data_IF_908864636139
#
_entry.id   IF_908864636139
#
_cell.length_a   1.000
_cell.length_b   1.000
_cell.length_c   1.000
_cell.angle_alpha   90.00
_cell.angle_beta   90.00
_cell.angle_gamma   90.00
#
_symmetry.space_group_name_H-M   'P 1'
#
loop_
_entity.id
_entity.type
_entity.pdbx_description
1 polymer ?
#
# COMPACT_ATOMS: atom_id res chain seq x y z
N UNK A 1 56.21 -3.78 -62.60
CA UNK A 1 56.66 -5.20 -61.74
C UNK A 1 55.37 -6.03 -61.83
N UNK A 2 55.46 -7.29 -62.07
CA UNK A 2 54.67 -8.34 -63.21
C UNK A 2 53.85 -8.55 -61.98
N UNK A 3 52.07 -9.03 -62.80
CA UNK A 3 52.07 -10.29 -63.23
C UNK A 3 51.99 -11.42 -62.47
N UNK A 4 51.13 -12.13 -62.50
CA UNK A 4 50.06 -12.62 -63.17
C UNK A 4 49.31 -14.13 -62.96
N UNK A 5 47.87 -14.13 -63.11
CA UNK A 5 47.33 -15.30 -63.73
C UNK A 5 46.93 -16.55 -62.83
N UNK A 6 45.44 -17.04 -62.69
CA UNK A 6 45.32 -18.23 -63.57
C UNK A 6 45.23 -19.69 -62.99
N UNK A 7 44.22 -20.41 -63.08
CA UNK A 7 43.26 -21.18 -63.90
C UNK A 7 42.33 -22.09 -63.22
N UNK A 8 41.36 -22.42 -63.42
CA UNK A 8 40.55 -22.83 -63.80
C UNK A 8 40.86 -24.86 -63.56
N UNK A 9 39.84 -25.45 -63.04
CA UNK A 9 39.31 -26.66 -64.35
C UNK A 9 38.56 -27.14 -63.11
N UNK A 10 37.03 -27.32 -64.24
CA UNK A 10 35.89 -28.47 -63.88
C UNK A 10 36.02 -30.08 -63.84
N UNK A 11 34.94 -30.43 -63.21
CA UNK A 11 34.63 -31.34 -63.89
C UNK A 11 33.28 -31.95 -62.95
N UNK A 12 32.10 -32.47 -64.54
CA UNK A 12 30.97 -32.89 -64.24
C UNK A 12 30.95 -34.57 -64.45
N UNK A 13 29.77 -35.09 -63.12
CA UNK A 13 29.08 -35.80 -63.87
C UNK A 13 28.42 -36.87 -62.58
N UNK A 14 27.14 -36.94 -62.76
CA UNK A 14 26.02 -37.95 -62.13
C UNK A 14 26.43 -39.41 -61.19
N UNK A 15 25.36 -40.18 -60.60
CA UNK A 15 25.49 -41.55 -60.40
C UNK A 15 24.79 -42.20 -59.22
N UNK A 16 23.37 -41.85 -58.73
CA UNK A 16 22.97 -43.27 -58.31
C UNK A 16 23.00 -43.39 -57.14
N UNK A 17 21.94 -43.92 -56.12
CA UNK A 17 21.30 -44.61 -55.49
C UNK A 17 22.28 -45.31 -54.45
N UNK A 18 21.80 -46.08 -53.21
CA UNK A 18 21.45 -46.77 -52.79
C UNK A 18 20.92 -46.83 -51.36
N UNK A 19 19.65 -47.48 -50.76
CA UNK A 19 18.83 -47.62 -49.61
C UNK A 19 19.73 -47.80 -48.16
N UNK A 20 19.40 -47.26 -47.05
CA UNK A 20 19.47 -47.56 -45.69
C UNK A 20 18.47 -47.23 -45.18
N UNK A 21 17.51 -47.99 -44.60
CA UNK A 21 16.54 -48.46 -43.82
C UNK A 21 16.86 -47.77 -42.48
N UNK A 22 15.78 -47.09 -41.55
CA UNK A 22 15.70 -46.37 -40.07
C UNK A 22 15.27 -46.83 -39.28
N UNK A 23 14.94 -47.94 -38.21
CA UNK A 23 14.37 -48.48 -37.29
C UNK A 23 13.38 -47.60 -36.67
N UNK A 24 11.94 -48.23 -36.34
CA UNK A 24 10.98 -47.57 -35.64
C UNK A 24 10.94 -47.78 -34.21
N UNK A 25 11.01 -46.44 -33.91
CA UNK A 25 10.80 -46.40 -32.34
C UNK A 25 9.73 -46.31 -31.55
N UNK A 26 8.73 -46.97 -31.42
CA UNK A 26 7.89 -47.19 -30.27
C UNK A 26 7.64 -46.10 -30.27
N UNK A 27 6.48 -44.89 -29.87
CA UNK A 27 6.50 -44.00 -29.40
C UNK A 27 5.57 -44.58 -27.64
N UNK A 28 5.88 -44.66 -26.68
CA UNK A 28 5.21 -44.78 -25.60
C UNK A 28 4.00 -43.70 -25.54
N UNK A 29 3.02 -43.84 -25.62
CA UNK A 29 1.93 -42.86 -24.97
C UNK A 29 2.33 -42.65 -23.17
N UNK A 30 2.62 -41.56 -23.01
CA UNK A 30 2.34 -40.83 -22.19
C UNK A 30 1.35 -40.17 -21.74
N UNK A 31 0.30 -40.13 -20.85
CA UNK A 31 -0.75 -39.25 -20.57
C UNK A 31 -0.58 -37.78 -20.21
N UNK A 32 -0.97 -37.21 -20.88
CA UNK A 32 -0.56 -35.79 -20.56
C UNK A 32 -1.44 -35.62 -19.51
N UNK A 33 -0.51 -35.23 -18.26
CA UNK A 33 -0.64 -34.79 -16.50
C UNK A 33 -1.91 -33.09 -17.52
N UNK A 34 -3.02 -33.32 -16.74
CA UNK A 34 -3.63 -32.30 -16.83
C UNK A 34 -3.56 -31.24 -15.71
N UNK A 35 -2.80 -29.98 -16.04
CA UNK A 35 -2.59 -29.19 -15.57
C UNK A 35 -4.06 -28.51 -14.64
N UNK A 36 -3.89 -29.16 -13.38
CA UNK A 36 -4.99 -28.51 -12.05
C UNK A 36 -4.59 -26.89 -12.32
N UNK A 37 -5.17 -26.31 -13.11
CA UNK A 37 -5.81 -24.63 -12.68
C UNK A 37 -6.82 -24.69 -11.26
N UNK A 38 -5.85 -24.12 -10.35
CA UNK A 38 -6.39 -23.81 -9.36
C UNK A 38 -7.40 -22.61 -9.84
N UNK A 39 -8.87 -23.10 -9.79
CA UNK A 39 -9.89 -22.03 -10.29
C UNK A 39 -10.30 -21.95 -8.40
N UNK A 40 -9.81 -20.58 -7.78
CA UNK A 40 -9.70 -20.42 -6.69
C UNK A 40 -11.01 -20.41 -6.59
N UNK A 41 -11.64 -21.20 -5.15
CA UNK A 41 -13.25 -20.95 -4.97
C UNK A 41 -13.65 -19.85 -4.69
N UNK A 42 -15.00 -19.39 -6.18
CA UNK A 42 -15.06 -17.94 -5.93
C UNK A 42 -16.01 -17.83 -4.77
N UNK A 43 -16.01 -16.86 -4.35
CA UNK A 43 -16.37 -16.30 -2.89
C UNK A 43 -18.02 -16.36 -3.00
N UNK A 44 -18.81 -16.70 -2.12
CA UNK A 44 -20.41 -16.71 -2.08
C UNK A 44 -20.54 -15.19 -1.91
N UNK A 45 -21.52 -14.83 -2.92
CA UNK A 45 -22.35 -13.74 -3.30
C UNK A 45 -22.86 -13.25 -2.42
N UNK A 46 -23.44 -13.85 -1.24
CA UNK A 46 -24.29 -13.29 -0.26
C UNK A 46 -23.10 -12.48 1.21
N UNK A 47 -21.98 -13.08 0.45
CA UNK A 47 -20.40 -12.17 1.38
C UNK A 47 -20.80 -10.40 1.33
N UNK A 48 -21.21 -10.45 -0.25
CA UNK A 48 -21.13 -9.14 -0.43
C UNK A 48 -22.43 -7.88 -0.26
N UNK A 49 -23.30 -8.52 0.36
CA UNK A 49 -24.76 -7.94 0.52
C UNK A 49 -25.30 -8.17 2.02
N UNK A 50 -24.91 -6.36 2.36
CA UNK A 50 -25.00 -6.00 3.71
C UNK A 50 -25.67 -4.63 3.74
N UNK A 51 -26.93 -4.73 4.46
CA UNK A 51 -27.53 -2.86 4.40
C UNK A 51 -26.37 -2.27 5.41
N UNK A 52 -26.25 -1.01 5.35
CA UNK A 52 -25.57 -0.25 6.35
C UNK A 52 -26.55 0.00 8.02
N UNK A 53 -25.95 -0.02 8.99
CA UNK A 53 -26.90 -0.21 10.07
C UNK A 53 -26.81 1.25 10.37
N UNK A 54 -27.49 1.91 11.06
CA UNK A 54 -28.00 3.08 11.64
C UNK A 54 -26.56 3.43 12.74
N UNK A 55 -25.79 3.51 12.83
CA UNK A 55 -24.91 3.42 13.65
C UNK A 55 -25.32 5.66 14.42
N UNK A 56 -25.75 5.14 15.62
CA UNK A 56 -25.35 6.42 16.44
C UNK A 56 -24.06 7.13 16.08
N UNK A 57 -24.56 8.60 15.66
CA UNK A 57 -23.15 9.41 15.41
C UNK A 57 -22.54 9.24 16.39
N UNK A 58 -20.84 8.73 16.17
CA UNK A 58 -19.69 8.99 17.18
C UNK A 58 -20.21 8.93 18.52
N UNK A 59 -19.87 7.81 19.27
CA UNK A 59 -19.27 7.55 20.60
C UNK A 59 -18.01 8.92 20.21
N UNK A 60 -18.14 10.25 20.09
CA UNK A 60 -17.25 11.16 20.12
C UNK A 60 -16.47 10.95 21.06
N UNK A 61 -15.15 10.15 20.85
CA UNK A 61 -13.90 10.06 22.26
C UNK A 61 -13.83 11.40 22.39
N UNK A 62 -15.08 12.09 23.37
CA UNK A 62 -14.72 13.46 23.77
C UNK A 62 -13.18 13.28 24.71
N UNK A 63 -12.09 13.42 23.76
CA UNK A 63 -11.00 13.32 24.77
C UNK A 63 -10.92 14.32 26.08
N UNK A 64 -10.73 14.31 27.57
CA UNK A 64 -10.54 15.70 28.54
C UNK A 64 -9.23 16.37 28.50
N UNK A 65 -8.40 15.49 27.61
CA UNK A 65 -6.68 15.73 27.13
C UNK A 65 -6.96 16.48 26.03
N UNK A 66 -5.63 17.58 25.49
CA UNK A 66 -5.66 18.29 24.74
C UNK A 66 -4.11 18.08 24.52
N UNK A 67 -3.83 18.07 22.96
CA UNK A 67 -2.35 17.95 22.75
C UNK A 67 -1.30 19.11 23.47
N UNK A 68 -1.71 19.53 23.96
CA UNK A 68 -1.05 21.39 24.66
C UNK A 68 -1.06 20.25 25.90
N UNK A 69 -1.63 19.58 26.50
CA UNK A 69 -1.60 18.78 27.75
C UNK A 69 -0.50 18.28 28.22
N UNK A 70 0.14 17.23 26.77
CA UNK A 70 1.24 16.48 27.05
C UNK A 70 2.36 17.17 26.94
N UNK A 71 3.33 16.74 27.77
CA UNK A 71 4.78 17.27 27.87
C UNK A 71 5.66 16.97 26.49
N UNK A 72 5.18 17.82 25.54
CA UNK A 72 6.32 18.13 24.49
C UNK A 72 6.23 19.35 24.07
N UNK A 73 7.36 19.78 23.41
CA UNK A 73 7.94 21.27 23.22
C UNK A 73 6.96 22.04 22.02
N UNK A 74 7.14 23.36 22.64
CA UNK A 74 5.81 24.16 22.21
C UNK A 74 5.93 24.71 20.67
N UNK A 75 6.74 24.76 20.22
CA UNK A 75 7.21 24.89 19.08
C UNK A 75 6.29 23.63 18.03
N UNK A 76 6.40 22.07 18.75
CA UNK A 76 5.51 21.11 17.84
C UNK A 76 3.89 21.42 18.60
N UNK A 77 3.29 21.65 19.51
CA UNK A 77 2.31 21.97 19.91
C UNK A 77 1.82 23.13 18.99
N UNK A 78 2.30 24.17 18.70
CA UNK A 78 1.80 25.03 18.04
C UNK A 78 1.36 24.21 16.22
N UNK A 79 2.52 24.17 15.49
CA UNK A 79 2.45 23.09 14.59
C UNK A 79 0.91 21.72 14.37
N UNK A 80 0.71 21.55 15.45
CA UNK A 80 -0.25 20.31 15.37
C UNK A 80 -1.82 21.84 15.66
N UNK A 81 -1.41 22.57 16.22
CA UNK A 81 -2.62 23.21 16.44
C UNK A 81 -2.58 23.84 15.22
N UNK A 82 -1.81 24.41 14.47
CA UNK A 82 -2.25 25.46 12.81
C UNK A 82 -2.18 24.07 11.80
N UNK A 83 -2.44 22.91 12.22
CA UNK A 83 -2.21 21.92 11.25
C UNK A 83 -3.90 21.21 11.30
N UNK A 84 -4.74 21.72 12.54
CA UNK A 84 -6.00 21.37 12.65
C UNK A 84 -6.10 20.54 13.75
N UNK A 85 -5.50 19.97 14.45
CA UNK A 85 -5.21 18.59 15.45
C UNK A 85 -5.69 19.31 16.98
N UNK A 86 -6.83 19.55 16.95
CA UNK A 86 -7.52 20.04 18.29
C UNK A 86 -7.68 19.16 19.19
N UNK A 87 -8.19 17.98 19.03
CA UNK A 87 -8.35 16.78 19.92
C UNK A 87 -7.51 15.42 19.67
N UNK A 88 -7.00 14.99 20.98
CA UNK A 88 -6.50 13.54 20.58
C UNK A 88 -6.98 12.20 20.16
N UNK A 89 -6.86 11.67 19.52
CA UNK A 89 -8.26 10.62 19.08
C UNK A 89 -7.61 9.63 19.95
N UNK A 90 -8.67 8.12 20.23
CA UNK A 90 -8.14 7.58 21.44
C UNK A 90 -6.88 6.62 21.10
N UNK A 91 -6.45 6.59 19.58
CA UNK A 91 -5.24 5.91 19.52
C UNK A 91 -3.91 7.16 20.10
N UNK A 92 -4.06 7.89 19.77
CA UNK A 92 -3.33 9.12 20.00
C UNK A 92 -2.99 8.95 21.56
N UNK A 93 -4.19 9.40 22.43
CA UNK A 93 -4.06 9.87 23.66
C UNK A 93 -3.74 8.31 24.39
N UNK A 94 -3.62 7.44 23.98
CA UNK A 94 -3.34 6.30 24.93
C UNK A 94 -1.69 5.95 24.51
N UNK A 95 -1.45 6.17 23.90
CA UNK A 95 -0.16 5.61 22.88
C UNK A 95 0.69 6.42 23.24
N UNK A 96 0.43 8.28 23.00
CA UNK A 96 1.55 9.30 23.17
C UNK A 96 2.68 9.41 24.07
N UNK A 97 1.72 9.70 25.46
CA UNK A 97 2.22 9.15 26.81
C UNK A 97 3.31 8.36 26.70
N UNK A 98 2.86 7.22 26.50
CA UNK A 98 3.74 5.57 26.28
C UNK A 98 4.91 5.77 25.36
N UNK A 99 4.85 6.32 24.51
CA UNK A 99 5.81 6.52 23.47
C UNK A 99 6.82 7.69 23.91
N UNK A 100 6.49 8.95 24.41
CA UNK A 100 7.06 10.12 25.10
C UNK A 100 8.07 9.53 25.92
N UNK A 101 7.62 8.23 26.99
CA UNK A 101 8.12 7.62 28.14
C UNK A 101 9.45 6.56 27.93
N UNK A 102 9.37 6.34 26.56
CA UNK A 102 10.54 5.19 25.72
C UNK A 102 10.13 4.11 25.95
N UNK A 103 8.58 3.76 26.16
CA UNK A 103 8.26 1.81 25.74
C UNK A 103 7.85 1.41 24.81
N UNK A 104 8.02 0.45 24.65
CA UNK A 104 7.48 -0.34 22.95
C UNK A 104 5.97 0.03 22.95
N UNK A 105 5.28 -0.18 22.21
CA UNK A 105 4.32 -0.24 21.46
C UNK A 105 3.74 -0.82 20.96
N UNK A 106 2.46 -1.93 21.38
CA UNK A 106 1.57 -2.63 20.10
C UNK A 106 0.61 -1.87 19.95
N UNK A 107 0.20 -1.43 18.62
CA UNK A 107 -0.31 -0.14 18.61
C UNK A 107 -1.69 -1.29 17.68
N UNK A 108 -2.71 -1.74 18.13
CA UNK A 108 -3.85 -2.08 16.97
C UNK A 108 -5.50 -1.00 17.08
N UNK A 109 -4.85 -0.64 15.77
CA UNK A 109 -6.28 0.26 14.96
C UNK A 109 -6.42 -0.05 13.55
N UNK A 110 -7.38 0.52 13.23
CA UNK A 110 -7.55 0.73 11.68
C UNK A 110 -7.01 1.88 10.77
N UNK A 111 -6.44 1.74 9.77
CA UNK A 111 -5.73 2.93 8.64
C UNK A 111 -7.28 4.37 9.35
N UNK A 112 -7.01 5.26 9.36
CA UNK A 112 -7.70 6.53 9.44
C UNK A 112 -7.90 6.72 11.24
N UNK A 113 -7.09 6.09 12.26
CA UNK A 113 -7.45 6.37 13.67
C UNK A 113 -6.44 7.50 14.03
N UNK A 114 -5.41 7.92 13.22
CA UNK A 114 -4.85 9.07 13.91
C UNK A 114 -3.10 7.96 14.37
N UNK A 115 -3.20 6.96 13.85
CA UNK A 115 -1.82 6.15 14.63
C UNK A 115 -0.78 6.82 13.55
N UNK A 116 -0.22 7.70 12.55
CA UNK A 116 0.23 8.10 11.98
C UNK A 116 0.91 9.61 12.87
N UNK A 117 0.17 10.30 13.70
CA UNK A 117 0.42 11.59 14.46
C UNK A 117 1.15 11.19 15.64
N UNK A 118 -0.23 9.95 16.07
CA UNK A 118 1.08 9.25 17.42
C UNK A 118 2.16 8.94 17.83
N UNK A 119 2.81 8.64 16.49
CA UNK A 119 4.31 8.47 16.45
C UNK A 119 5.03 9.21 16.13
N UNK A 120 4.35 9.93 15.35
CA UNK A 120 5.22 11.20 14.67
C UNK A 120 5.44 12.30 15.84
N UNK A 121 4.48 12.88 16.37
CA UNK A 121 4.34 13.75 17.27
C UNK A 121 5.50 13.69 18.63
N UNK A 122 5.21 11.69 18.90
CA UNK A 122 6.18 11.90 19.66
C UNK A 122 7.70 10.99 19.55
N UNK A 123 8.23 10.81 18.25
CA UNK A 123 8.92 10.51 18.00
C UNK A 123 10.07 12.33 17.78
N UNK A 124 9.48 13.30 16.85
CA UNK A 124 9.82 15.02 16.70
C UNK A 124 9.64 15.57 17.96
N UNK A 125 9.19 15.07 18.92
CA UNK A 125 9.61 15.47 20.59
C UNK A 125 11.01 15.02 20.62
N UNK A 126 11.03 13.66 20.53
CA UNK A 126 12.32 13.08 20.79
C UNK A 126 13.56 13.45 20.50
N UNK A 127 13.66 13.46 19.25
CA UNK A 127 14.50 13.59 18.01
C UNK A 127 14.94 15.53 18.18
N UNK A 128 13.48 16.49 18.65
CA UNK A 128 14.11 17.56 18.80
C UNK A 128 15.00 18.14 20.54
N UNK A 129 14.72 17.30 21.39
CA UNK A 129 15.42 17.38 22.48
C UNK A 129 16.78 16.86 22.64
N UNK A 130 16.89 15.89 21.80
CA UNK A 130 18.07 14.80 21.37
C UNK A 130 18.41 14.92 19.95
N UNK A 131 19.41 15.46 19.05
CA UNK A 131 19.43 15.30 17.99
C UNK A 131 20.50 14.16 17.51
N UNK A 132 20.88 13.63 18.76
CA UNK A 132 21.59 12.34 18.17
C UNK A 132 20.35 11.35 17.55
N UNK A 133 18.86 11.77 17.97
CA UNK A 133 17.94 10.14 17.76
C UNK A 133 17.96 10.17 16.54
N UNK A 134 17.63 8.90 16.48
CA UNK A 134 17.74 8.10 14.38
C UNK A 134 16.44 7.74 14.59
N UNK A 135 15.74 7.92 13.73
CA UNK A 135 14.26 7.08 13.66
C UNK A 135 13.90 6.70 12.07
N UNK A 136 13.54 5.16 12.39
CA UNK A 136 13.48 4.28 11.25
C UNK A 136 11.66 3.96 10.94
N UNK A 137 11.36 4.48 9.85
CA UNK A 137 10.14 4.44 10.02
C UNK A 137 9.47 3.33 8.93
N UNK A 138 9.35 1.86 9.03
CA UNK A 138 9.17 1.29 7.88
C UNK A 138 8.00 0.53 7.42
N UNK A 139 6.97 1.07 6.01
CA UNK A 139 5.78 0.94 5.87
C UNK A 139 5.58 0.17 4.49
N UNK A 140 4.62 -0.30 4.26
CA UNK A 140 4.73 -1.25 3.16
C UNK A 140 4.49 -0.73 1.17
N UNK A 141 4.05 0.74 1.50
CA UNK A 141 3.74 1.60 0.34
C UNK A 141 4.62 2.23 0.12
N UNK A 142 5.25 2.94 -0.85
CA UNK A 142 5.80 4.18 -1.45
C UNK A 142 4.74 4.98 -0.97
N UNK A 143 3.15 5.47 -1.32
CA UNK A 143 2.40 6.07 -1.42
C UNK A 143 2.46 6.34 0.29
N UNK A 144 2.02 5.41 1.06
CA UNK A 144 2.44 6.01 2.58
C UNK A 144 3.51 6.40 2.77
N UNK A 145 4.20 5.84 2.30
CA UNK A 145 5.60 6.44 3.05
C UNK A 145 6.39 8.31 2.47
N UNK A 146 5.22 8.68 1.35
CA UNK A 146 4.89 10.32 0.97
C UNK A 146 4.48 10.60 1.98
N UNK A 147 3.28 10.20 2.08
CA UNK A 147 2.00 11.18 3.15
C UNK A 147 2.70 10.88 4.90
N UNK A 148 3.68 10.21 5.14
CA UNK A 148 3.65 10.48 6.50
C UNK A 148 5.29 11.17 6.55
N UNK A 149 6.21 11.27 5.29
CA UNK A 149 6.74 12.58 5.32
C UNK A 149 6.43 13.45 4.97
N UNK A 150 5.33 13.98 4.55
CA UNK A 150 4.63 15.19 4.19
C UNK A 150 3.85 15.59 5.85
N UNK A 151 3.20 14.76 6.24
CA UNK A 151 2.87 14.92 7.52
C UNK A 151 4.01 15.47 8.59
N UNK A 152 4.93 14.46 8.71
CA UNK A 152 6.57 14.95 9.18
C UNK A 152 6.38 16.25 8.92
N UNK A 153 6.61 17.22 7.57
CA UNK A 153 7.58 18.07 7.65
C UNK A 153 6.18 19.41 7.90
N UNK A 154 5.06 18.95 7.95
CA UNK A 154 3.93 19.61 8.91
C UNK A 154 4.20 19.88 10.40
N UNK A 155 4.49 18.77 11.05
CA UNK A 155 4.84 18.69 12.47
C UNK A 155 6.15 19.49 12.74
N UNK A 156 6.83 18.85 12.21
CA UNK A 156 8.56 19.40 12.60
C UNK A 156 8.77 20.67 11.78
N UNK A 157 7.69 21.56 10.91
CA UNK A 157 8.36 22.83 10.89
C UNK A 157 9.08 23.54 11.68
N UNK A 158 9.95 24.53 11.12
CA UNK A 158 10.64 25.08 11.75
C UNK A 158 11.92 24.59 13.12
N UNK A 159 11.60 23.16 12.81
CA UNK A 159 12.49 22.27 13.99
C UNK A 159 14.19 22.07 13.59
N UNK A 160 14.07 21.96 12.08
CA UNK A 160 15.31 21.79 11.52
C UNK A 160 15.53 20.03 11.25
N UNK A 161 14.90 19.48 11.78
CA UNK A 161 15.08 17.86 11.96
C UNK A 161 14.93 17.82 10.27
N UNK A 162 15.48 16.95 9.82
CA UNK A 162 15.31 16.26 8.14
C UNK A 162 14.51 15.14 8.29
N UNK A 163 14.05 14.86 7.20
CA UNK A 163 13.21 12.89 6.84
C UNK A 163 13.91 12.82 5.02
N UNK A 164 13.94 11.58 5.35
CA UNK A 164 14.10 11.18 3.90
C UNK A 164 13.18 9.89 3.44
N UNK A 165 12.47 10.06 2.10
CA UNK A 165 11.56 9.03 1.92
C UNK A 165 12.59 7.81 0.96
N UNK A 166 12.74 6.98 1.17
CA UNK A 166 13.58 5.66 0.68
C UNK A 166 12.47 5.01 -0.12
N UNK A 167 12.13 5.15 -1.04
CA UNK A 167 10.85 4.46 -1.34
C UNK A 167 11.32 4.29 -3.19
N UNK A 168 10.76 2.49 -3.82
CA UNK A 168 10.87 2.36 -4.70
C UNK A 168 10.45 3.31 -6.09
N UNK A 169 10.93 3.43 -7.26
CA UNK A 169 10.39 4.30 -8.54
C UNK A 169 10.57 5.53 -8.98
N UNK A 170 11.47 5.78 -7.94
CA UNK A 170 12.10 7.40 -7.81
C UNK A 170 13.78 7.47 -7.58
N UNK A 171 14.11 8.29 -7.95
CA UNK A 171 15.82 7.92 -8.56
C UNK A 171 16.31 8.20 -7.29
N UNK A 172 17.56 6.75 -7.44
CA UNK A 172 18.28 5.92 -6.10
C UNK A 172 19.27 7.48 -6.07
N UNK A 173 19.70 7.79 -6.13
CA UNK A 173 20.86 8.52 -6.16
C UNK A 173 20.79 9.99 -5.65
N UNK A 174 19.63 10.54 -5.41
CA UNK A 174 18.67 11.26 -5.20
C UNK A 174 18.48 10.94 -3.61
N UNK A 175 18.41 9.98 -3.43
CA UNK A 175 17.99 9.17 -2.17
C UNK A 175 19.01 8.55 -1.35
N UNK A 176 20.16 8.30 -2.30
CA UNK A 176 21.71 8.25 -1.29
C UNK A 176 22.18 9.29 -1.12
N UNK A 177 22.46 10.50 -1.86
CA UNK A 177 22.99 11.93 -1.32
C UNK A 177 22.22 12.23 -0.08
N UNK A 178 20.51 12.07 -0.23
CA UNK A 178 20.05 12.88 1.23
C UNK A 178 20.38 12.23 2.27
N UNK A 179 20.77 10.77 2.34
CA UNK A 179 21.09 9.75 3.34
C UNK A 179 22.75 10.44 3.87
N UNK A 180 23.37 10.56 3.05
CA UNK A 180 24.99 11.08 2.99
C UNK A 180 24.90 12.64 4.09
N UNK A 181 23.56 13.11 4.48
CA UNK A 181 23.71 14.48 5.07
C UNK A 181 23.10 13.70 6.91
N UNK A 182 22.95 12.24 6.79
CA UNK A 182 22.38 11.66 8.12
C UNK A 182 21.67 12.09 8.41
N UNK A 183 20.11 11.50 8.00
CA UNK A 183 18.69 12.74 8.22
C UNK A 183 18.01 11.91 9.66
N UNK A 184 17.54 12.79 10.58
CA UNK A 184 16.87 12.15 11.52
C UNK A 184 15.72 11.24 11.19
N UNK A 185 15.31 11.03 10.16
CA UNK A 185 14.03 10.13 10.54
C UNK A 185 14.29 9.52 8.83
N UNK A 186 14.18 8.43 8.75
CA UNK A 186 14.33 7.51 7.01
C UNK A 186 12.81 6.62 7.32
N UNK A 187 11.86 7.13 6.20
CA UNK A 187 10.56 6.25 6.00
C UNK A 187 11.13 5.82 4.82
N UNK A 188 10.46 4.44 4.91
CA UNK A 188 10.76 3.52 3.60
C UNK A 188 10.03 2.14 3.38
N UNK A 189 10.31 1.87 2.27
CA UNK A 189 9.41 0.62 1.87
C UNK A 189 10.52 -0.83 2.01
N UNK A 190 9.97 -2.11 2.56
CA UNK A 190 10.98 -3.25 3.21
C UNK A 190 12.42 -3.19 1.94
N UNK A 191 11.79 -3.31 0.66
CA UNK A 191 12.44 -3.84 -0.74
C UNK A 191 13.37 -2.33 -1.05
N UNK A 192 13.36 -1.37 -0.53
CA UNK A 192 13.79 0.16 -1.16
C UNK A 192 15.19 -0.15 -0.13
N UNK A 193 14.60 -0.28 1.22
CA UNK A 193 15.70 0.22 2.57
C UNK A 193 16.67 -1.07 1.99
N UNK A 194 16.09 -2.30 1.79
CA UNK A 194 17.31 -3.93 1.77
C UNK A 194 18.08 -3.14 0.19
N UNK A 195 18.11 -2.68 -0.84
CA UNK A 195 18.53 -2.10 -1.73
C UNK A 195 19.36 -0.77 -1.43
N UNK A 196 19.56 -0.17 -0.36
CA UNK A 196 19.90 0.52 -0.24
C UNK A 196 21.53 -0.38 0.99
N UNK A 197 21.11 -0.40 1.86
CA UNK A 197 21.86 -1.60 2.62
C UNK A 197 22.84 -2.39 1.59
N UNK A 198 21.64 -3.20 0.88
CA UNK A 198 23.21 -3.98 -0.17
C UNK A 198 23.85 -3.25 -0.78
N UNK A 199 23.80 -1.39 -0.79
CA UNK A 199 24.74 -0.94 -1.67
C UNK A 199 26.04 0.10 -0.21
N UNK A 200 25.66 -0.14 0.75
CA UNK A 200 26.63 0.42 2.15
C UNK A 200 25.86 1.80 2.37
N UNK A 201 25.01 2.59 1.38
CA UNK A 201 24.44 3.78 1.66
C UNK A 201 23.45 3.80 2.69
N UNK A 202 22.90 2.75 3.74
CA UNK A 202 22.26 2.45 4.91
C UNK A 202 22.48 2.07 6.24
N UNK A 203 22.78 2.33 6.87
CA UNK A 203 23.20 1.59 8.01
C UNK A 203 21.94 1.63 9.53
N UNK A 204 21.07 0.15 9.69
CA UNK A 204 20.64 0.41 10.58
C UNK A 204 20.99 0.73 12.07
N UNK A 205 21.98 0.20 12.34
CA UNK A 205 22.84 0.30 13.40
C UNK A 205 22.60 1.40 13.81
N UNK A 206 22.57 2.38 13.15
CA UNK A 206 22.11 4.10 13.88
C UNK A 206 20.33 4.49 14.51
N UNK A 207 19.66 3.21 13.94
CA UNK A 207 18.36 3.97 14.37
C UNK A 207 18.37 3.23 15.93
N UNK A 208 17.78 4.11 16.62
CA UNK A 208 17.68 3.84 18.10
C UNK A 208 15.83 3.83 18.33
N UNK A 209 14.94 4.11 17.05
CA UNK A 209 13.97 4.21 17.24
C UNK A 209 13.12 3.98 16.11
N UNK A 210 12.66 2.75 15.94
CA UNK A 210 11.88 1.55 14.71
C UNK A 210 10.54 1.74 14.86
N UNK A 211 9.98 1.95 13.67
CA UNK A 211 8.20 1.74 13.81
C UNK A 211 8.14 0.97 12.57
N UNK A 212 7.03 -0.10 12.53
CA UNK A 212 6.72 -0.97 11.51
C UNK A 212 5.48 -0.19 11.70
N UNK A 213 4.77 0.12 10.56
CA UNK A 213 3.50 0.55 10.31
C UNK A 213 3.03 -0.19 9.21
N UNK A 214 1.32 -0.25 9.51
CA UNK A 214 0.68 -1.13 8.68
C UNK A 214 1.39 -2.95 8.53
N UNK A 215 1.46 -3.51 9.32
CA UNK A 215 2.70 -4.77 9.66
C UNK A 215 1.86 -5.76 8.80
N UNK A 216 0.55 -6.21 9.35
CA UNK A 216 -0.58 -7.14 8.58
C UNK A 216 -0.23 -6.92 6.97
N UNK A 217 -0.55 -5.72 7.08
CA UNK A 217 -0.42 -5.47 5.01
C UNK A 217 0.94 -5.61 4.57
N UNK A 218 2.13 -5.29 5.48
CA UNK A 218 3.50 -5.61 4.59
C UNK A 218 3.47 -7.34 4.41
N UNK A 219 3.02 -8.08 5.53
CA UNK A 219 3.09 -9.30 5.50
C UNK A 219 2.12 -9.91 4.12
N UNK A 220 0.93 -9.46 4.36
CA UNK A 220 -0.25 -9.53 2.77
C UNK A 220 0.60 -9.43 1.30
N UNK A 221 1.42 -8.34 1.42
CA UNK A 221 2.31 -8.35 0.02
C UNK A 221 3.20 -9.14 -0.17
N UNK A 222 3.33 -10.28 0.83
CA UNK A 222 4.81 -11.13 1.04
C UNK A 222 6.17 -10.42 1.38
N UNK A 223 6.35 -9.07 1.88
CA UNK A 223 7.57 -8.54 2.79
C UNK A 223 7.85 -9.08 3.55
N UNK A 224 7.69 -10.37 4.67
CA UNK A 224 7.48 -10.75 5.70
C UNK A 224 9.59 -10.74 6.10
N UNK A 225 10.06 -11.45 5.06
CA UNK A 225 11.43 -12.15 4.75
C UNK A 225 11.64 -10.91 4.95
N UNK A 226 11.64 -9.75 4.37
CA UNK A 226 12.48 -8.85 3.82
C UNK A 226 12.64 -7.67 5.20
N UNK A 227 11.30 -7.56 6.03
CA UNK A 227 10.90 -6.96 7.43
C UNK A 227 11.71 -7.96 8.43
N UNK A 228 11.73 -9.60 8.39
CA UNK A 228 12.95 -10.34 9.33
C UNK A 228 14.44 -10.12 8.97
N UNK A 229 14.57 -9.60 8.26
CA UNK A 229 15.95 -9.28 7.96
C UNK A 229 16.33 -7.53 8.20
N UNK A 230 15.37 -6.91 7.87
CA UNK A 230 15.63 -5.47 8.48
C UNK A 230 16.17 -5.65 10.15
N UNK A 231 14.91 -6.28 10.31
CA UNK A 231 15.07 -6.61 12.05
C UNK A 231 16.26 -7.15 12.65
N UNK A 232 16.67 -8.04 11.88
CA UNK A 232 18.13 -8.50 12.30
C UNK A 232 19.47 -7.97 12.02
N UNK A 233 19.38 -6.67 11.79
CA UNK A 233 20.51 -5.44 11.25
C UNK A 233 19.86 -4.22 12.30
N UNK A 234 18.93 -4.45 13.18
CA UNK A 234 18.64 -3.26 14.20
C UNK A 234 19.25 -3.66 15.39
N UNK A 235 20.02 -2.30 16.11
CA UNK A 235 20.76 -2.58 17.02
C UNK A 235 19.44 -3.16 18.39
N UNK A 236 20.16 -3.72 19.08
CA UNK A 236 19.76 -4.72 20.69
C UNK A 236 19.11 -3.87 21.34
N UNK A 237 19.32 -2.60 21.57
CA UNK A 237 18.75 -1.46 22.72
C UNK A 237 17.79 -0.54 21.97
N UNK A 238 16.79 -0.50 21.67
CA UNK A 238 16.05 0.05 20.81
C UNK A 238 14.79 0.62 21.57
N UNK A 239 14.12 1.61 21.12
CA UNK A 239 12.53 1.54 21.30
C UNK A 239 12.10 1.34 19.79
N UNK A 240 10.59 0.13 19.94
CA UNK A 240 9.75 -0.49 19.18
C UNK A 240 8.36 -0.51 19.23
N UNK A 241 7.83 0.53 17.97
CA UNK A 241 6.80 0.65 17.81
C UNK A 241 5.80 0.13 16.52
N UNK A 242 5.35 -1.11 17.05
CA UNK A 242 4.45 -2.04 16.17
C UNK A 242 3.04 -1.61 15.72
N UNK A 243 2.49 -1.44 15.16
CA UNK A 243 1.24 -0.65 14.80
C UNK A 243 0.79 -1.76 13.16
N UNK A 244 -0.43 -2.12 13.79
CA UNK A 244 -1.31 -3.56 12.87
C UNK A 244 -2.91 -2.93 13.11
N UNK A 245 -3.75 -3.33 11.70
CA UNK A 245 -4.83 -3.52 12.15
C UNK A 245 -5.21 -4.76 12.82
N UNK A 246 -4.72 -5.84 12.46
CA UNK A 246 -4.85 -7.21 12.60
C UNK A 246 -3.58 -7.81 13.08
N UNK A 247 -3.87 -8.81 14.26
CA UNK A 247 -2.14 -9.69 14.25
C UNK A 247 -2.90 -10.79 14.53
N UNK A 248 -2.49 -11.56 13.30
CA UNK A 248 -2.61 -12.92 12.83
C UNK A 248 -1.42 -13.68 13.08
N UNK A 249 -1.69 -14.80 12.45
CA UNK A 249 0.12 -16.36 12.52
C UNK A 249 1.17 -15.47 12.25
N UNK A 250 0.96 -14.76 10.85
CA UNK A 250 2.45 -14.49 10.70
C UNK A 250 2.80 -13.05 11.07
N UNK A 251 1.78 -12.19 11.27
CA UNK A 251 2.36 -10.82 11.91
C UNK A 251 2.70 -11.03 12.92
N UNK A 252 1.79 -11.84 14.04
CA UNK A 252 2.83 -12.25 15.44
C UNK A 252 4.15 -12.80 15.58
N UNK A 253 4.71 -13.47 14.52
CA UNK A 253 6.23 -14.15 14.51
C UNK A 253 6.83 -12.98 14.28
N UNK A 254 6.39 -11.35 13.73
CA UNK A 254 6.97 -10.53 13.25
C UNK A 254 6.84 -9.64 15.08
N UNK A 255 6.04 -9.50 15.06
CA UNK A 255 5.61 -9.18 16.63
C UNK A 255 6.58 -9.31 17.78
N UNK A 256 6.71 -11.13 18.09
CA UNK A 256 7.37 -11.20 19.03
C UNK A 256 8.86 -10.98 18.72
N UNK A 257 9.62 -11.13 17.56
CA UNK A 257 11.15 -10.95 17.01
C UNK A 257 11.00 -9.23 17.50
N UNK A 258 10.01 -8.71 17.83
CA UNK A 258 10.52 -7.05 16.93
C UNK A 258 10.67 -5.89 18.19
N UNK A 259 9.21 -6.63 19.55
CA UNK A 259 9.42 -5.90 20.91
C UNK A 259 9.51 -6.49 21.89
N UNK A 260 9.82 -5.57 22.83
CA UNK A 260 10.12 -6.16 24.44
C UNK A 260 9.47 -5.16 25.63
N UNK A 261 8.72 -6.22 26.33
CA UNK A 261 7.72 -5.61 27.14
C UNK A 261 7.12 -4.65 26.73
N UNK A 262 6.49 -4.59 25.82
CA UNK A 262 5.75 -3.40 25.24
C UNK A 262 4.51 -3.34 25.61
N UNK A 263 4.20 -1.73 25.78
CA UNK A 263 2.62 -1.51 26.32
C UNK A 263 1.76 -1.51 24.68
N UNK A 264 0.75 -2.59 25.37
CA UNK A 264 -0.79 -2.67 23.98
C UNK A 264 -1.74 -1.63 24.38
N UNK A 265 -1.57 -0.98 23.16
CA UNK A 265 -3.06 0.17 23.06
C UNK A 265 -3.97 -0.83 21.84
N UNK A 266 -4.80 -0.92 21.92
CA UNK A 266 -5.93 -1.43 21.09
C UNK A 266 -7.68 -0.42 20.95
N UNK A 267 -7.43 0.16 19.96
CA UNK A 267 -8.62 0.84 20.00
C UNK A 267 -9.83 -0.26 18.96
N UNK A 268 -10.82 -0.66 19.39
CA UNK A 268 -11.58 -1.55 18.48
C UNK A 268 -12.20 0.14 17.91
N UNK A 269 -12.04 0.33 16.49
CA UNK A 269 -13.44 1.08 15.83
C UNK A 269 -14.42 0.02 15.59
N UNK A 270 -15.59 0.15 15.31
CA UNK A 270 -17.10 -0.47 14.82
C UNK A 270 -16.41 -0.63 13.21
N UNK A 271 -16.65 -1.95 13.12
CA UNK A 271 -16.28 -1.96 11.42
C UNK A 271 -16.64 -1.13 10.74
N UNK A 272 -15.83 -0.40 9.68
CA UNK A 272 -16.31 0.63 8.82
C UNK A 272 -17.28 -0.10 7.69
N UNK A 273 -17.18 -1.61 7.66
CA UNK A 273 -18.44 -2.15 6.91
C UNK A 273 -19.82 -1.88 7.84
N UNK A 274 -19.92 -1.55 8.65
CA UNK A 274 -21.47 -1.14 9.27
C UNK A 274 -21.86 0.11 8.62
N UNK A 275 -21.15 1.22 8.39
CA UNK A 275 -21.59 2.12 7.79
C UNK A 275 -21.72 2.30 5.86
N UNK A 276 -21.07 1.10 5.84
CA UNK A 276 -21.06 1.11 4.09
C UNK A 276 -22.06 0.12 3.79
N UNK A 277 -23.09 0.73 2.76
CA UNK A 277 -23.92 -0.21 1.85
C UNK A 277 -23.11 -0.87 1.16
N UNK A 278 -23.66 -2.18 1.31
CA UNK A 278 -22.92 -3.58 0.22
C UNK A 278 -24.23 -3.69 -0.56
N UNK A 279 -23.92 -3.92 -1.72
CA UNK A 279 -24.89 -4.98 -2.70
C UNK A 279 -24.00 -5.60 -3.69
N UNK A 280 -24.70 -6.12 -4.54
CA UNK A 280 -24.46 -6.74 -5.71
C UNK A 280 -24.90 -6.40 -7.41
N UNK A 281 -24.52 -6.25 -8.06
CA UNK A 281 -24.44 -6.26 -9.47
C UNK A 281 -24.16 -7.19 -10.20
N UNK A 282 -25.41 -8.04 -10.32
CA UNK A 282 -25.62 -9.00 -11.51
C UNK A 282 -25.61 -8.94 -12.76
N UNK A 283 -25.07 -9.36 -13.49
CA UNK A 283 -24.59 -9.03 -15.08
C UNK A 283 -25.70 -10.13 -15.53
N UNK A 284 -26.48 -10.05 -16.45
CA UNK A 284 -27.60 -10.52 -16.81
C UNK A 284 -27.44 -10.70 -17.88
N UNK A 285 -27.65 -11.50 -19.09
CA UNK A 285 -27.66 -11.61 -20.52
C UNK A 285 -26.33 -11.28 -21.23
N UNK A 286 -26.32 -10.98 -22.24
CA UNK A 286 -24.92 -10.82 -23.31
C UNK A 286 -24.46 -8.99 -23.06
N UNK A 287 -25.14 -8.49 -21.82
CA UNK A 287 -24.82 -6.88 -22.30
C UNK A 287 -23.24 -7.01 -21.59
N UNK A 288 -23.09 -5.86 -22.39
CA UNK A 288 -21.19 -5.25 -21.96
C UNK A 288 -20.77 -5.25 -20.64
N UNK A 289 -20.56 -5.60 -19.51
CA UNK A 289 -19.97 -4.96 -18.60
C UNK A 289 -19.83 -3.55 -18.03
N UNK A 290 -18.98 -2.75 -18.95
CA UNK A 290 -18.82 -1.70 -19.34
C UNK A 290 -20.28 -0.99 -19.49
N UNK A 291 -21.14 -1.06 -20.01
CA UNK A 291 -22.59 -0.54 -20.16
C UNK A 291 -23.57 -0.59 -19.10
N UNK A 292 -23.16 -1.61 -18.24
CA UNK A 292 -23.83 -1.29 -16.84
C UNK A 292 -23.19 -0.48 -15.82
N UNK A 293 -21.42 -0.93 -15.97
CA UNK A 293 -21.30 0.19 -15.25
C UNK A 293 -21.06 1.73 -15.28
N UNK A 294 -20.95 2.26 -16.65
CA UNK A 294 -21.69 3.48 -17.48
C UNK A 294 -22.64 4.03 -16.82
N UNK A 295 -23.94 2.96 -17.27
CA UNK A 295 -25.15 3.71 -16.26
C UNK A 295 -25.25 3.88 -14.75
N UNK A 296 -24.45 3.15 -14.02
CA UNK A 296 -24.33 3.83 -12.95
C UNK A 296 -23.62 4.83 -12.59
N UNK A 297 -22.64 5.39 -13.11
CA UNK A 297 -21.72 6.23 -13.32
C UNK A 297 -22.49 7.65 -13.31
N UNK A 298 -23.28 7.54 -14.40
CA UNK A 298 -24.16 8.73 -14.69
C UNK A 298 -24.97 9.46 -13.84
N UNK A 299 -25.59 8.24 -12.66
CA UNK A 299 -26.73 8.16 -11.29
C UNK A 299 -26.10 9.85 -10.69
N UNK A 300 -27.41 9.86 -9.56
CA UNK A 300 -26.69 10.96 -8.78
C UNK A 300 -26.01 10.31 -7.86
N UNK A 301 -25.20 10.82 -7.19
CA UNK A 301 -24.29 10.28 -6.09
C UNK A 301 -22.97 9.69 -6.34
N UNK A 302 -22.60 9.30 -7.54
CA UNK A 302 -21.44 8.85 -8.30
C UNK A 302 -20.59 9.73 -8.19
N UNK A 303 -20.20 11.11 -7.04
CA UNK A 303 -19.23 12.19 -7.21
C UNK A 303 -17.98 12.01 -7.22
N UNK A 304 -17.64 10.64 -6.08
CA UNK A 304 -16.07 10.08 -6.18
C UNK A 304 -16.07 8.50 -6.10
N UNK A 305 -15.50 7.97 -7.04
CA UNK A 305 -15.52 6.84 -7.21
C UNK A 305 -14.41 6.19 -7.44
N UNK A 306 -14.48 5.11 -6.76
CA UNK A 306 -12.98 4.25 -6.90
C UNK A 306 -13.18 2.65 -7.24
N UNK A 307 -12.82 1.99 -8.54
CA UNK A 307 -13.13 1.05 -8.88
C UNK A 307 -12.20 0.23 -8.73
N UNK A 308 -12.43 -1.23 -8.44
CA UNK A 308 -11.21 -2.60 -8.46
C UNK A 308 -11.44 -2.88 -9.50
N UNK A 309 -10.33 -3.85 -10.27
CA UNK A 309 -10.16 -4.89 -10.70
C UNK A 309 -8.67 -5.87 -10.93
N UNK A 310 -8.69 -6.85 -11.57
CA UNK A 310 -7.92 -7.80 -11.01
C UNK A 310 -6.45 -7.36 -11.86
N UNK A 311 -6.94 -6.92 -13.13
CA UNK A 311 -5.58 -6.98 -13.94
C UNK A 311 -5.00 -5.54 -14.57
N UNK A 312 -4.16 -5.50 -14.49
CA UNK A 312 -3.17 -4.08 -15.03
C UNK A 312 -3.81 -3.17 -16.01
N UNK A 313 -3.56 -4.05 -17.31
CA UNK A 313 -4.44 -3.90 -18.59
C UNK A 313 -5.73 -4.26 -18.46
N UNK A 314 -6.35 -4.81 -18.10
CA UNK A 314 -7.74 -4.15 -17.73
C UNK A 314 -8.20 -3.47 -16.63
N UNK A 315 -7.65 -3.00 -16.30
CA UNK A 315 -8.00 -1.28 -15.89
C UNK A 315 -7.27 -0.17 -16.74
N UNK A 316 -6.26 -0.50 -17.25
CA UNK A 316 -6.08 0.66 -18.23
C UNK A 316 -6.99 0.59 -19.67
N UNK A 317 -7.45 -0.42 -19.82
CA UNK A 317 -8.43 -0.75 -21.22
C UNK A 317 -9.63 -0.09 -20.56
N UNK A 318 -9.74 0.06 -19.55
CA UNK A 318 -11.36 0.42 -18.85
C UNK A 318 -11.49 2.05 -18.63
N UNK A 319 -10.24 2.48 -17.79
CA UNK A 319 -9.88 3.84 -18.17
C UNK A 319 -10.06 4.72 -19.28
N UNK A 320 -9.62 3.86 -20.36
CA UNK A 320 -9.48 4.62 -21.77
C UNK A 320 -10.83 4.43 -22.43
N UNK A 321 -11.74 3.49 -21.93
CA UNK A 321 -12.97 3.34 -22.54
C UNK A 321 -13.87 4.20 -21.54
N UNK A 322 -13.83 4.43 -20.35
CA UNK A 322 -14.59 5.39 -19.94
C UNK A 322 -14.50 6.74 -19.99
N UNK A 323 -13.10 7.43 -20.16
CA UNK A 323 -12.57 8.93 -21.15
C UNK A 323 -13.18 9.00 -22.24
N UNK A 324 -12.94 8.17 -23.02
CA UNK A 324 -13.93 8.24 -24.21
C UNK A 324 -15.33 8.11 -24.43
N UNK A 325 -15.66 7.76 -23.23
CA UNK A 325 -17.49 8.16 -22.79
C UNK A 325 -17.25 9.64 -22.25
N UNK A 326 -16.58 10.51 -21.50
CA UNK A 326 -16.36 11.85 -21.27
C UNK A 326 -16.29 11.58 -19.64
N UNK A 327 -16.16 10.74 -19.53
CA UNK A 327 -15.70 10.65 -17.94
C UNK A 327 -14.03 10.83 -16.83
N UNK A 328 -14.24 11.75 -16.24
CA UNK A 328 -12.91 12.05 -16.20
C UNK A 328 -12.08 10.76 -15.00
N UNK A 329 -11.19 10.06 -15.54
CA UNK A 329 -10.77 8.90 -14.69
C UNK A 329 -9.12 8.63 -15.36
N UNK A 330 -8.71 8.24 -14.15
CA UNK A 330 -7.31 7.71 -14.25
C UNK A 330 -7.04 6.36 -13.88
N UNK A 331 -6.04 5.28 -14.30
CA UNK A 331 -5.46 4.33 -13.29
C UNK A 331 -4.54 4.34 -12.87
N UNK A 332 -4.26 3.73 -12.10
CA UNK A 332 -3.29 3.42 -10.77
C UNK A 332 -3.05 1.90 -10.92
N UNK A 333 -1.80 1.52 -11.03
CA UNK A 333 -1.34 0.09 -11.08
C UNK A 333 0.06 -0.08 -11.15
N UNK A 334 0.97 -0.91 -11.15
CA UNK A 334 2.70 -1.55 -10.77
C UNK A 334 3.08 -0.67 -12.14
N UNK A 335 2.38 -0.98 -13.48
CA UNK A 335 2.89 0.06 -14.39
C UNK A 335 2.97 1.38 -14.86
N UNK A 336 2.94 1.69 -13.73
CA UNK A 336 2.60 3.57 -13.82
C UNK A 336 3.42 3.77 -13.23
N UNK A 337 4.39 4.96 -13.62
CA UNK A 337 5.36 5.53 -12.78
C UNK A 337 5.18 6.59 -11.65
N UNK A 338 6.07 6.70 -10.51
CA UNK A 338 5.64 6.89 -9.36
C UNK A 338 5.32 8.56 -9.06
N UNK A 339 5.27 9.06 -10.26
CA UNK A 339 5.01 10.55 -10.62
C UNK A 339 3.58 10.19 -10.96
N UNK A 340 3.57 9.59 -12.20
CA UNK A 340 1.72 9.45 -12.56
C UNK A 340 0.76 8.68 -11.19
N UNK A 341 1.71 7.87 -10.33
CA UNK A 341 0.50 6.98 -9.35
C UNK A 341 0.48 8.38 -8.81
N UNK A 342 1.47 9.57 -8.12
CA UNK A 342 1.19 10.40 -6.99
C UNK A 342 0.50 11.58 -7.79
N UNK A 343 0.52 11.98 -9.10
CA UNK A 343 -0.48 12.79 -9.99
C UNK A 343 -2.28 12.27 -10.37
N UNK A 344 -2.26 11.10 -10.17
CA UNK A 344 -3.59 10.62 -10.53
C UNK A 344 -4.11 10.97 -8.52
N UNK A 345 -3.52 10.72 -7.95
CA UNK A 345 -3.72 10.44 -6.79
C UNK A 345 -4.41 12.13 -5.86
N UNK A 346 -3.49 13.12 -6.34
CA UNK A 346 -3.59 14.13 -6.20
C UNK A 346 -4.74 14.78 -6.74
N UNK A 347 -4.93 14.60 -7.97
CA UNK A 347 -6.64 15.04 -8.63
C UNK A 347 -7.25 14.39 -8.55
N UNK A 348 -7.34 12.58 -7.94
CA UNK A 348 -8.38 12.44 -7.01
C UNK A 348 -8.75 13.07 -5.79
N UNK A 349 -7.56 13.31 -4.84
CA UNK A 349 -7.69 14.14 -4.22
C UNK A 349 -8.65 15.59 -4.04
N UNK A 350 -8.10 16.26 -5.09
CA UNK A 350 -8.87 17.59 -5.04
C UNK A 350 -10.02 17.48 -5.91
N UNK A 351 -10.65 16.10 -6.07
CA UNK A 351 -11.95 16.80 -6.80
C UNK A 351 -11.76 16.82 -8.39
N UNK A 352 -10.54 16.83 -8.95
CA UNK A 352 -10.34 16.86 -10.53
C UNK A 352 -10.63 15.36 -11.40
N UNK A 353 -10.61 14.29 -10.28
CA UNK A 353 -11.19 13.09 -10.79
C UNK A 353 -12.60 12.84 -10.32
N UNK A 354 -13.29 12.31 -11.21
CA UNK A 354 -14.91 12.07 -10.48
C UNK A 354 -14.04 9.80 -10.30
N UNK A 355 -13.43 9.64 -11.17
CA UNK A 355 -13.14 7.78 -10.78
C UNK A 355 -11.82 7.82 -10.68
N UNK A 356 -11.18 6.64 -9.67
CA UNK A 356 -10.23 6.28 -9.38
C UNK A 356 -10.04 4.50 -10.19
N UNK A 357 -9.28 4.62 -11.26
CA UNK A 357 -9.32 2.71 -11.39
C UNK A 357 -7.97 2.37 -10.51
N UNK A 358 -8.00 1.26 -9.64
CA UNK A 358 -6.56 0.86 -9.87
C UNK A 358 -7.03 -0.96 -9.43
N UNK A 359 -5.92 -1.41 -9.12
CA UNK A 359 -5.79 -3.12 -8.49
C UNK A 359 -5.40 -3.11 -7.31
N UNK A 360 -5.93 -4.46 -6.87
CA UNK A 360 -5.37 -4.52 -5.18
C UNK A 360 -4.01 -3.90 -4.75
N UNK A 361 -3.48 -4.62 -5.50
CA UNK A 361 -1.79 -3.76 -4.98
C UNK A 361 -1.44 -2.63 -5.30
N UNK A 362 -1.71 -1.90 -6.19
CA UNK A 362 -1.82 -0.62 -6.11
C UNK A 362 -2.58 0.66 -5.68
N UNK A 363 -3.64 0.06 -4.79
CA UNK A 363 -4.65 0.68 -4.04
C UNK A 363 -4.27 0.54 -2.48
N UNK A 364 -4.01 -0.66 -2.07
CA UNK A 364 -3.32 -0.68 -0.48
C UNK A 364 -2.06 0.66 -0.39
N UNK A 365 -3.32 1.08 0.81
CA UNK A 365 -2.40 2.37 1.57
C UNK A 365 -2.28 3.71 0.78
N UNK A 366 -3.48 3.83 0.07
CA UNK A 366 -3.78 5.22 -0.52
C UNK A 366 -4.78 5.06 0.55
N UNK A 367 -4.70 6.42 1.32
CA UNK A 367 -5.55 7.60 2.30
C UNK A 367 -6.10 8.02 1.43
N UNK A 368 -7.20 7.75 0.79
CA UNK A 368 -8.71 8.87 0.19
C UNK A 368 -9.35 8.77 0.64
N UNK A 369 -9.99 9.89 1.21
CA UNK A 369 -11.05 9.98 2.13
C UNK A 369 -11.96 10.60 0.99
N UNK A 370 -13.47 10.45 1.53
CA UNK A 370 -14.68 11.12 0.73
C UNK A 370 -15.14 10.48 -0.39
N UNK A 371 -14.59 9.02 -0.70
CA UNK A 371 -14.89 8.10 -1.88
C UNK A 371 -16.55 8.08 -1.42
N UNK A 372 -17.23 8.05 -2.40
CA UNK A 372 -18.77 8.10 -2.20
C UNK A 372 -18.99 6.60 -2.89
N UNK A 373 -18.56 5.83 -3.47
CA UNK A 373 -18.95 4.68 -3.92
C UNK A 373 -17.49 4.02 -3.96
N UNK A 374 -17.49 2.83 -3.80
CA UNK A 374 -16.25 1.45 -4.03
C UNK A 374 -17.27 0.55 -4.87
N UNK A 375 -16.64 0.49 -6.48
CA UNK A 375 -16.93 -0.47 -7.41
C UNK A 375 -16.18 -1.41 -7.70
N UNK A 376 -16.16 -2.82 -7.04
CA UNK A 376 -15.93 -4.10 -7.55
C UNK A 376 -16.06 -4.22 -8.75
N UNK A 377 -15.28 -3.87 -10.01
CA UNK A 377 -15.46 -4.48 -11.23
C UNK A 377 -15.47 -5.65 -11.54
N UNK A 378 -14.15 -6.25 -10.88
CA UNK A 378 -14.05 -7.71 -10.52
C UNK A 378 -14.19 -8.08 -9.00
N UNK A 379 -14.63 -9.05 -8.94
CA UNK A 379 -14.93 -9.65 -8.01
C UNK A 379 -13.63 -9.98 -7.15
N UNK A 380 -13.12 -9.33 -6.01
CA UNK A 380 -11.96 -9.85 -4.83
C UNK A 380 -11.86 -11.34 -5.08
N UNK A 381 -10.36 -11.91 -4.49
CA UNK A 381 -9.94 -13.27 -4.75
C UNK A 381 -10.11 -13.76 -2.96
N UNK A 382 -10.34 -12.70 -1.86
CA UNK A 382 -10.50 -13.28 -0.49
C UNK A 382 -11.79 -12.06 -0.27
N UNK A 383 -12.32 -12.28 1.25
CA UNK A 383 -12.88 -11.76 1.77
C UNK A 383 -12.45 -10.62 2.80
N UNK A 384 -10.78 -10.23 2.54
CA UNK A 384 -10.19 -9.88 3.37
C UNK A 384 -9.74 -8.95 2.55
N UNK A 385 -9.45 -9.09 1.31
CA UNK A 385 -9.31 -7.77 0.29
C UNK A 385 -10.52 -7.51 -0.11
N UNK A 386 -11.93 -7.86 -0.17
CA UNK A 386 -13.07 -7.15 -0.32
C UNK A 386 -13.04 -5.91 0.82
N UNK A 387 -13.11 -6.44 1.97
CA UNK A 387 -12.69 -5.55 3.44
C UNK A 387 -12.13 -4.72 2.98
N UNK A 388 -10.85 -4.81 2.63
CA UNK A 388 -10.00 -3.72 2.25
C UNK A 388 -10.33 -2.43 1.29
N UNK A 389 -10.92 -3.31 0.16
CA UNK A 389 -11.52 -2.54 -0.83
C UNK A 389 -12.52 -1.68 -0.04
N UNK A 390 -13.72 -2.05 0.21
CA UNK A 390 -14.81 -1.50 0.80
C UNK A 390 -14.47 -0.36 1.94
N UNK A 391 -13.33 -0.82 2.83
CA UNK A 391 -13.29 0.34 3.69
C UNK A 391 -11.91 1.45 3.23
N UNK A 392 -12.47 1.85 1.76
CA UNK A 392 -12.33 3.47 1.34
C UNK A 392 -13.52 4.35 0.92
N UNK A 393 -14.34 3.72 1.43
CA UNK A 393 -15.50 4.42 1.86
C UNK A 393 -15.98 4.38 3.14
N UNK A 394 -16.93 5.21 3.23
CA UNK A 394 -18.26 5.38 4.74
C UNK A 394 -17.10 5.75 5.77
N UNK A 395 -16.03 5.99 5.94
CA UNK A 395 -14.81 6.94 7.00
C UNK A 395 -15.62 8.25 8.00
N UNK A 396 -15.09 8.47 8.48
CA UNK A 396 -15.58 9.85 9.67
C UNK A 396 -16.95 9.87 9.20
N UNK A 397 -17.56 8.85 9.65
CA UNK A 397 -19.18 8.73 9.94
C UNK A 397 -19.84 8.68 8.51
N UNK A 398 -19.58 9.72 7.34
CA UNK A 398 -19.98 9.25 6.25
C UNK A 398 -20.58 8.21 5.88
N UNK A 399 -21.91 8.03 5.24
CA UNK A 399 -22.22 6.97 4.59
C UNK A 399 -21.33 6.46 2.97
N UNK A 400 -20.98 4.98 3.22
CA UNK A 400 -20.58 4.85 1.81
C UNK A 400 -21.32 3.87 1.42
N UNK A 401 -21.19 3.38 -0.30
CA UNK A 401 -21.69 2.15 -0.63
C UNK A 401 -20.35 1.29 -1.43
N UNK A 402 -21.07 0.31 -1.72
CA UNK A 402 -19.84 -0.84 -1.92
C UNK A 402 -20.92 -1.62 -2.98
N UNK A 403 -20.38 -1.49 -4.47
CA UNK A 403 -20.95 -2.40 -5.10
C UNK A 403 -20.07 -3.32 -6.03
N UNK A 404 -20.56 -4.65 -6.49
CA UNK A 404 -19.83 -5.96 -5.92
C UNK A 404 -20.46 -6.41 -7.38
N UNK A 405 -19.78 -6.72 -8.49
CA UNK A 405 -20.00 -7.29 -10.12
C UNK A 405 -19.92 -8.55 -10.06
N UNK A 406 -21.02 -9.23 -10.23
CA UNK A 406 -21.17 -10.61 -10.52
C UNK A 406 -21.41 -11.43 -11.48
N UNK A 407 -20.85 -12.25 -12.23
CA UNK A 407 -21.26 -12.76 -13.50
C UNK A 407 -22.83 -14.34 -13.01
#
# INVERSE_FOLDING_TARGET
MYNSKQRNHSHQRNGNNFYGVRPQSQRRNIPARGGFRHLGKKLDPNLFIKKAKETNAYLEHISSVKFSDYNIVDKLKRNIEEHGYSVPTAIQEKAIPQILAGRDIIGIANTGTGKTAAFLISLINKSYLDRNQRVLIVVPTRELAIQISDEFRIFAKGTGLEVVAAIGGTNIKRQTYALRHRPHFVIGTPGRLKDLIGRGELNLMLFQNVVLDEVDRMVDIGFINDIKYLISLLPKIRQSLFFSATVDGKTQDILRSFVINPVTVSVKQQATAENIEQDIIRLTGNRPKIDVLHDLLIQPGFDKVLIFGRTKWGMEKLARALSERGFQTAAIHSNKSQNQRQRALDEFKNDELQILIATDVASRGLDIEDVTHVINYDAPTSYDDYIHRIGRTGRAGKRGTALTFIE
#
